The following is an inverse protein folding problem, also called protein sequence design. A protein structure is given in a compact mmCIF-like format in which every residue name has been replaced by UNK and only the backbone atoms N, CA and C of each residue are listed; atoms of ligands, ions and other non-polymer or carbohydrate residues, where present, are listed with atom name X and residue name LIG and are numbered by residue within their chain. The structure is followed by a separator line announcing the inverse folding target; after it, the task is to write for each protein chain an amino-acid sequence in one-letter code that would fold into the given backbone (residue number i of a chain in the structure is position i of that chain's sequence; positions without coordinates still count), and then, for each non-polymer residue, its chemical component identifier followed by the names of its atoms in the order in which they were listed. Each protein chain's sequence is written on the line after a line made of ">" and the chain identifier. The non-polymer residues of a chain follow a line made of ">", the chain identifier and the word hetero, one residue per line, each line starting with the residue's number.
data_IF_789611489442
#
_entry.id   IF_789611489442
#
_cell.length_a   1.000
_cell.length_b   1.000
_cell.length_c   1.000
_cell.angle_alpha   90.00
_cell.angle_beta   90.00
_cell.angle_gamma   90.00
#
_symmetry.space_group_name_H-M   'P 1'
#
loop_
_entity.id
_entity.type
_entity.pdbx_description
1 polymer ?
#
# COMPACT_ATOMS: atom_id res chain seq x y z
N UNK A 1 22.33 2.10 14.32
CA UNK A 1 21.13 3.16 15.08
C UNK A 1 20.46 3.54 14.00
N UNK A 2 19.37 3.73 14.49
CA UNK A 2 18.24 5.14 13.68
C UNK A 2 18.81 6.32 13.94
N UNK A 3 19.71 6.93 13.86
CA UNK A 3 19.96 8.31 15.21
C UNK A 3 20.59 9.15 14.20
N UNK A 4 21.19 8.91 13.04
CA UNK A 4 21.41 9.85 11.80
C UNK A 4 20.91 8.94 10.35
N UNK A 5 20.99 9.92 9.23
CA UNK A 5 20.88 9.56 7.38
C UNK A 5 22.21 9.36 7.15
N UNK A 6 22.39 8.14 6.51
CA UNK A 6 23.39 8.01 5.73
C UNK A 6 23.86 8.77 5.25
N UNK A 7 23.52 9.64 4.24
CA UNK A 7 23.34 10.03 3.81
C UNK A 7 23.15 9.92 1.88
N UNK A 8 23.22 8.73 2.03
CA UNK A 8 22.57 8.19 0.94
C UNK A 8 20.86 7.81 0.42
N UNK A 9 20.59 8.39 -0.20
CA UNK A 9 19.27 8.98 -0.63
C UNK A 9 18.72 8.55 -2.04
N UNK A 10 17.23 8.08 -2.55
CA UNK A 10 16.67 8.28 -4.03
C UNK A 10 16.23 9.00 -3.64
N UNK A 11 15.55 9.56 -5.13
CA UNK A 11 13.78 10.21 -5.57
C UNK A 11 13.55 9.18 -5.96
N UNK A 12 12.09 8.65 -5.92
CA UNK A 12 11.20 7.74 -6.71
C UNK A 12 9.92 8.58 -7.38
N UNK A 13 9.59 8.35 -8.41
CA UNK A 13 8.22 9.02 -8.91
C UNK A 13 8.12 10.37 -9.16
N UNK A 14 9.28 10.97 -9.60
CA UNK A 14 9.38 12.51 -9.72
C UNK A 14 8.21 12.77 -10.52
N UNK A 15 7.45 14.09 -9.96
CA UNK A 15 6.93 14.73 -10.45
C UNK A 15 5.54 13.81 -10.94
N UNK A 16 5.01 12.64 -9.96
CA UNK A 16 3.98 11.58 -9.85
C UNK A 16 2.78 11.85 -9.29
N UNK A 17 3.24 12.78 -7.86
CA UNK A 17 2.41 13.53 -7.14
C UNK A 17 1.87 11.82 -5.93
N UNK A 18 3.32 11.31 -5.82
CA UNK A 18 2.43 9.77 -5.09
C UNK A 18 2.66 10.13 -3.44
N UNK A 19 2.03 9.74 -2.06
CA UNK A 19 2.62 9.47 -1.09
C UNK A 19 1.89 8.45 -0.17
N UNK A 20 1.85 8.41 1.18
CA UNK A 20 1.79 7.67 1.75
C UNK A 20 1.97 5.90 1.60
N UNK A 21 3.71 6.12 1.25
CA UNK A 21 4.16 4.75 0.72
C UNK A 21 3.90 3.18 1.91
N UNK A 22 3.55 2.77 2.02
CA UNK A 22 3.50 1.30 2.50
C UNK A 22 4.43 0.18 1.63
N UNK A 23 5.59 -0.14 2.34
CA UNK A 23 7.05 -1.06 1.40
C UNK A 23 7.03 -1.91 2.10
N UNK A 24 7.05 -3.23 1.43
CA UNK A 24 6.94 -4.79 1.43
C UNK A 24 7.92 -5.10 0.52
N UNK A 25 8.27 -6.57 0.88
CA UNK A 25 9.14 -7.80 0.12
C UNK A 25 8.14 -8.84 -0.02
N UNK A 26 8.47 -9.07 -0.74
CA UNK A 26 7.89 -10.57 -1.70
C UNK A 26 8.71 -11.28 -3.19
N UNK A 27 9.33 -12.27 -3.14
CA UNK A 27 9.83 -13.38 -3.71
C UNK A 27 11.20 -12.55 -4.12
N UNK A 28 12.28 -11.46 -3.37
CA UNK A 28 13.04 -11.27 -3.42
C UNK A 28 13.24 -9.47 -4.32
N UNK A 29 11.40 -9.19 -4.57
CA UNK A 29 11.38 -7.59 -5.11
C UNK A 29 10.84 -7.19 -4.01
N UNK A 30 10.94 -5.74 -4.26
CA UNK A 30 10.49 -4.60 -3.38
C UNK A 30 9.05 -4.12 -3.45
N UNK A 31 7.88 -3.93 -3.85
CA UNK A 31 6.70 -3.48 -3.65
C UNK A 31 6.34 -2.25 -2.87
N UNK A 32 5.43 -1.21 -3.31
CA UNK A 32 5.21 -0.04 -2.78
C UNK A 32 3.48 -0.09 -2.91
N UNK A 33 2.57 0.14 -2.40
CA UNK A 33 0.97 0.51 -2.06
C UNK A 33 1.18 1.83 -1.46
N UNK A 34 0.17 2.78 -2.71
CA UNK A 34 0.94 4.35 -1.97
C UNK A 34 -0.79 5.02 -2.53
N UNK A 35 -0.66 6.14 -2.10
CA UNK A 35 -1.75 6.70 -3.15
C UNK A 35 -1.58 7.99 -3.44
N UNK A 36 -2.30 8.67 -4.51
CA UNK A 36 -2.08 10.13 -5.71
C UNK A 36 -1.98 11.65 -4.18
N UNK A 37 -1.83 12.62 -4.56
CA UNK A 37 -1.74 13.60 -3.42
C UNK A 37 -3.37 14.57 -3.34
N UNK A 38 -4.27 14.14 -2.72
CA UNK A 38 -5.29 14.65 -2.99
C UNK A 38 -5.79 15.22 -1.67
N UNK A 39 -5.33 15.37 -1.10
CA UNK A 39 -5.50 15.88 0.54
C UNK A 39 -6.39 15.01 1.32
N UNK A 40 -7.30 15.49 1.65
CA UNK A 40 -8.36 14.59 2.70
C UNK A 40 -9.53 13.90 1.91
N UNK A 41 -9.29 13.91 0.67
CA UNK A 41 -10.51 13.19 -0.51
C UNK A 41 -9.55 12.15 -0.88
N UNK A 42 -9.99 10.69 -0.27
CA UNK A 42 -9.83 9.31 -1.06
C UNK A 42 -9.62 9.37 -2.30
N UNK A 43 -8.43 8.65 -2.86
CA UNK A 43 -8.14 8.43 -4.32
C UNK A 43 -7.63 6.61 -5.06
N UNK A 44 -7.68 6.81 -6.21
CA UNK A 44 -6.92 5.87 -6.92
C UNK A 44 -5.92 5.35 -5.52
N UNK A 45 -5.82 3.94 -5.70
CA UNK A 45 -4.40 3.64 -5.11
C UNK A 45 -3.36 3.39 -5.92
N UNK A 46 -2.40 3.33 -5.83
CA UNK A 46 -0.81 3.28 -6.86
C UNK A 46 0.11 2.21 -6.01
N UNK A 47 0.71 1.63 -7.06
CA UNK A 47 1.67 0.57 -6.88
C UNK A 47 2.80 0.35 -7.37
N UNK A 48 3.90 0.36 -6.95
CA UNK A 48 5.09 -0.22 -8.08
C UNK A 48 5.94 -1.74 -7.75
N UNK A 49 6.40 -1.71 -8.28
CA UNK A 49 7.18 -3.17 -8.02
C UNK A 49 9.32 -2.65 -8.58
N UNK A 50 10.18 -3.19 -7.85
CA UNK A 50 11.41 -3.13 -7.96
C UNK A 50 12.14 -4.19 -7.40
N UNK A 51 13.09 -4.45 -8.19
CA UNK A 51 14.36 -5.56 -8.11
C UNK A 51 14.99 -4.98 -6.61
N UNK A 52 15.10 -3.93 -6.81
CA UNK A 52 16.01 -3.05 -5.68
C UNK A 52 15.64 -2.10 -5.25
N UNK A 53 15.35 -2.03 -3.68
CA UNK A 53 15.25 -0.96 -2.85
C UNK A 53 15.13 0.97 -3.41
N UNK A 54 16.61 0.81 -4.51
CA UNK A 54 16.85 1.53 -5.47
C UNK A 54 16.27 1.97 -6.26
N UNK A 55 15.36 1.04 -6.61
CA UNK A 55 15.11 0.78 -7.94
C UNK A 55 16.05 0.45 -9.07
N UNK A 56 15.47 0.96 -10.31
CA UNK A 56 14.51 1.65 -11.31
C UNK A 56 12.91 1.01 -10.38
N UNK A 57 11.89 1.77 -9.85
CA UNK A 57 10.71 1.28 -9.69
C UNK A 57 9.45 1.25 -11.28
N UNK A 58 8.90 -0.15 -11.15
CA UNK A 58 7.79 -0.04 -12.46
C UNK A 58 6.91 0.21 -11.67
N UNK A 59 6.16 1.73 -12.17
CA UNK A 59 4.43 1.27 -11.87
C UNK A 59 3.77 0.16 -12.35
N UNK A 60 2.50 -0.19 -11.56
CA UNK A 60 1.73 -0.86 -12.30
C UNK A 60 0.32 -0.54 -11.21
N UNK A 61 -0.70 -1.00 -12.04
CA UNK A 61 -1.93 -0.86 -11.80
C UNK A 61 -2.22 -0.31 -10.46
N UNK A 62 -3.97 0.28 -10.18
CA UNK A 62 -4.53 0.64 -9.03
C UNK A 62 -4.44 -0.77 -8.50
N UNK A 63 -4.31 -1.16 -7.28
CA UNK A 63 -4.12 -2.87 -6.44
C UNK A 63 -5.27 -2.88 -6.01
N UNK A 64 -6.56 -1.52 -5.55
CA UNK A 64 -8.12 -2.13 -4.95
C UNK A 64 -8.63 -2.07 -6.62
N UNK A 65 -9.04 -3.23 -6.32
CA UNK A 65 -10.42 -3.95 -7.48
C UNK A 65 -11.87 -3.90 -7.08
N UNK A 66 -13.32 -3.76 -8.07
CA UNK A 66 -13.81 -3.84 -7.65
C UNK A 66 -14.66 -2.28 -7.16
N UNK A 67 -15.86 -2.29 -6.79
CA UNK A 67 -16.60 -1.11 -5.97
C UNK A 67 -15.98 -0.41 -4.87
N UNK A 68 -16.00 0.96 -5.24
CA UNK A 68 -15.50 1.99 -4.63
C UNK A 68 -13.60 1.94 -4.67
N UNK A 69 -12.90 1.30 -5.61
CA UNK A 69 -11.58 0.65 -5.96
C UNK A 69 -11.16 2.19 -6.30
N UNK A 70 -11.32 2.99 -6.96
CA UNK A 70 -11.27 4.41 -7.42
C UNK A 70 -10.85 5.50 -6.20
N UNK A 71 -11.59 5.01 -4.78
CA UNK A 71 -11.43 5.74 -3.59
C UNK A 71 -10.19 5.07 -2.57
N UNK A 72 -9.79 3.87 -3.24
CA UNK A 72 -9.23 2.88 -2.54
C UNK A 72 -10.12 2.54 -0.82
N UNK A 73 -11.17 2.10 -1.47
CA UNK A 73 -12.53 1.77 -0.54
C UNK A 73 -12.18 2.98 0.93
N UNK A 74 -11.86 4.27 0.36
CA UNK A 74 -12.01 5.56 1.72
C UNK A 74 -10.92 5.07 2.85
N UNK A 75 -9.76 4.62 1.91
CA UNK A 75 -8.70 4.68 2.64
C UNK A 75 -7.50 5.23 2.49
N UNK A 76 -6.37 5.35 2.84
CA UNK A 76 -4.97 5.10 2.83
C UNK A 76 -3.97 4.31 3.33
N UNK A 77 -2.75 4.08 2.35
CA UNK A 77 -1.92 3.44 2.86
C UNK A 77 -1.31 3.70 4.38
N UNK A 78 -1.23 2.65 5.07
CA UNK A 78 -0.24 3.08 6.52
C UNK A 78 0.65 1.76 6.58
N UNK A 79 0.33 0.69 5.76
CA UNK A 79 1.14 -1.01 6.24
C UNK A 79 0.86 -1.68 5.56
N UNK A 80 1.88 -2.68 5.59
CA UNK A 80 1.57 -4.08 4.57
C UNK A 80 2.09 -4.80 5.62
N UNK A 81 1.62 -5.60 5.99
CA UNK A 81 1.79 -6.48 7.18
C UNK A 81 2.05 -8.23 6.60
N UNK A 82 3.28 -8.70 6.47
CA UNK A 82 3.62 -9.98 6.02
C UNK A 82 3.07 -10.56 7.15
N UNK A 83 2.36 -11.45 7.09
CA UNK A 83 1.29 -12.68 7.66
C UNK A 83 2.91 -13.74 8.28
N UNK A 84 2.85 -13.54 9.99
CA UNK A 84 3.82 -14.77 10.50
C UNK A 84 3.60 -16.15 10.25
N UNK A 85 4.31 -16.51 9.92
CA UNK A 85 4.53 -17.74 9.60
C UNK A 85 4.03 -18.61 8.55
N UNK A 86 3.04 -17.46 7.63
CA UNK A 86 2.53 -17.51 5.98
C UNK A 86 3.33 -16.97 5.09
N UNK A 87 4.89 -17.61 4.78
CA UNK A 87 5.05 -16.94 3.75
C UNK A 87 4.71 -16.79 2.17
N UNK A 88 4.61 -15.68 1.81
CA UNK A 88 3.87 -14.67 0.58
C UNK A 88 2.32 -14.79 1.36
N UNK A 89 1.87 -14.52 2.16
CA UNK A 89 0.80 -13.93 2.97
C UNK A 89 0.97 -12.37 3.48
N UNK A 90 -0.20 -11.19 3.11
CA UNK A 90 0.20 -10.03 3.38
C UNK A 90 -1.23 -9.44 3.40
N UNK A 91 -1.00 -8.47 4.42
CA UNK A 91 -2.87 -7.79 5.08
C UNK A 91 -1.84 -6.54 4.60
N UNK A 92 -3.18 -5.45 3.84
CA UNK A 92 -2.96 -4.10 3.39
C UNK A 92 -3.76 -3.52 4.58
N UNK A 93 -3.08 -2.49 4.98
CA UNK A 93 -3.42 -1.78 6.62
C UNK A 93 -3.35 -0.53 5.87
N UNK A 94 -4.83 0.31 6.19
CA UNK A 94 -5.35 1.88 5.64
C UNK A 94 -5.86 2.00 6.73
N UNK A 95 -5.59 3.40 6.69
CA UNK A 95 -6.66 4.58 7.74
C UNK A 95 -7.71 4.96 6.93
N UNK A 96 -8.37 4.97 7.33
CA UNK A 96 -9.90 5.92 7.11
C UNK A 96 -10.36 6.95 7.92
N UNK A 97 -9.82 8.44 7.95
CA UNK A 97 -10.05 9.52 8.81
C UNK A 97 -11.41 10.01 8.14
N UNK A 98 -11.80 10.80 9.23
CA UNK A 98 -12.97 11.73 9.53
C UNK A 98 -12.56 13.02 9.57
N UNK A 99 -12.18 13.94 8.60
CA UNK A 99 -11.71 15.18 8.73
C UNK A 99 -12.46 16.03 9.91
N UNK A 100 -13.68 15.98 9.86
CA UNK A 100 -14.69 17.30 10.51
C UNK A 100 -14.07 16.23 11.68
N UNK A 101 -14.40 14.77 12.44
CA UNK A 101 -14.22 14.37 13.91
C UNK A 101 -13.02 12.93 13.87
N UNK A 102 -11.43 13.54 13.86
CA UNK A 102 -10.74 12.65 14.44
C UNK A 102 -10.99 11.57 15.00
N UNK A 103 -11.73 11.54 16.35
CA UNK A 103 -12.46 10.29 17.37
C UNK A 103 -12.54 9.90 16.13
N UNK A 104 -13.32 9.61 15.16
CA UNK A 104 -14.44 8.42 14.60
C UNK A 104 -13.29 8.04 13.19
N UNK A 105 -12.26 7.97 13.29
CA UNK A 105 -10.89 7.24 12.74
C UNK A 105 -11.10 6.29 12.65
N UNK A 106 -11.22 5.42 11.51
CA UNK A 106 -11.34 3.90 11.20
C UNK A 106 -10.11 3.06 10.35
N UNK A 107 -10.11 1.77 10.26
CA UNK A 107 -8.95 1.36 9.85
C UNK A 107 -9.84 0.12 8.75
N UNK A 108 -8.98 -0.36 7.82
CA UNK A 108 -9.46 -1.65 7.28
C UNK A 108 -8.00 -2.27 6.86
N UNK A 109 -8.34 -3.52 7.10
CA UNK A 109 -7.51 -4.56 6.91
C UNK A 109 -8.09 -5.60 5.84
N UNK A 110 -7.06 -5.84 4.73
CA UNK A 110 -7.51 -6.57 3.98
C UNK A 110 -6.39 -7.44 3.27
N UNK A 111 -6.86 -9.09 3.45
CA UNK A 111 -6.00 -9.47 2.62
C UNK A 111 -5.28 -9.08 1.18
N UNK A 112 -3.90 -9.29 1.00
CA UNK A 112 -3.39 -9.22 -0.65
C UNK A 112 -3.11 -10.04 -1.47
N UNK A 113 -4.03 -10.36 -2.27
CA UNK A 113 -3.29 -11.69 -3.29
C UNK A 113 -2.21 -10.66 -4.66
N UNK A 114 -1.76 -11.59 -5.46
CA UNK A 114 -1.33 -11.69 -6.59
C UNK A 114 -1.78 -11.94 -7.85
N UNK A 115 -1.59 -11.43 -8.84
CA UNK A 115 -1.83 -11.31 -10.49
C UNK A 115 -0.46 -11.41 -10.94
N UNK A 116 0.51 -12.48 -11.05
CA UNK A 116 1.53 -12.12 -11.52
C UNK A 116 2.47 -11.32 -10.37
N UNK A 117 2.95 -9.81 -11.05
CA UNK A 117 3.26 -8.67 -10.16
C UNK A 117 2.31 -7.95 -9.92
N UNK A 118 1.02 -7.99 -9.98
CA UNK A 118 0.13 -7.20 -9.29
C UNK A 118 -0.61 -7.33 -8.32
N UNK A 119 -0.26 -6.39 -7.22
CA UNK A 119 -0.74 -6.84 -5.99
C UNK A 119 -2.13 -6.14 -6.22
N UNK A 120 -3.50 -7.63 -5.81
CA UNK A 120 -4.70 -6.80 -5.86
C UNK A 120 -5.39 -6.98 -4.84
N UNK A 121 -6.28 -6.04 -4.03
CA UNK A 121 -6.84 -5.83 -2.83
C UNK A 121 -8.14 -5.96 -3.44
N UNK A 122 -9.35 -6.67 -3.06
CA UNK A 122 -10.41 -6.97 -3.11
C UNK A 122 -11.06 -6.39 -1.73
N UNK A 123 -12.59 -5.53 -2.12
CA UNK A 123 -12.81 -5.58 -0.20
C UNK A 123 -13.81 -6.38 -0.03
N UNK A 124 -13.55 -7.14 1.33
CA UNK A 124 -14.21 -8.46 1.49
C UNK A 124 -15.03 -8.13 3.03
N UNK A 125 -16.06 -8.41 2.86
CA UNK A 125 -16.71 -7.77 4.61
C UNK A 125 -16.38 -8.89 5.67
N UNK A 126 -15.90 -10.28 5.18
CA UNK A 126 -15.22 -11.24 6.51
C UNK A 126 -14.20 -11.56 5.31
N UNK A 127 -13.38 -11.68 6.27
CA UNK A 127 -12.28 -13.00 5.84
C UNK A 127 -11.15 -13.43 6.73
N UNK A 128 -10.25 -14.61 6.88
CA UNK A 128 -9.32 -14.80 7.61
C UNK A 128 -8.17 -15.80 7.13
N UNK A 129 -7.21 -15.10 8.04
CA UNK A 129 -5.81 -15.82 7.71
C UNK A 129 -6.24 -17.51 7.49
N UNK A 130 -5.86 -18.03 6.54
CA UNK A 130 -6.26 -19.76 5.99
C UNK A 130 -4.94 -20.59 6.66
N UNK A 131 -5.09 -21.31 7.23
CA UNK A 131 -4.09 -22.70 7.69
C UNK A 131 -2.91 -23.06 6.56
#
# INVERSE_FOLDING_TARGET
>A
DYTACSGNYARFFVGRFMEAPAMFKKDGKYYLIMSGCTGWAPNPGRSAVASSIWGPWKELANPFVGADSETSFHSQSTYVLPVPGKPGQFIYMGDRWTPKNAIDGRYIWLPIRFEGEQPVIEWLDEWGIEN
#
